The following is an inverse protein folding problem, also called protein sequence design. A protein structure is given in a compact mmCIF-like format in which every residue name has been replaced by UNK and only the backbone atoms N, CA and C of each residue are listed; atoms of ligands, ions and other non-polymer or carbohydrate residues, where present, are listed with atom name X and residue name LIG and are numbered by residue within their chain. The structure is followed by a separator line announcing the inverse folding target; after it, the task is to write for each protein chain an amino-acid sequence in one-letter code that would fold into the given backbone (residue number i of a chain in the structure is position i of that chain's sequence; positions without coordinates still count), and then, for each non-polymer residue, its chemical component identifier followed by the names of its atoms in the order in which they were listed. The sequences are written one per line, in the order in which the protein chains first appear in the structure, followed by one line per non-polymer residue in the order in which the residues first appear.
data_IF_778353143041
#
_entry.id   IF_778353143041
#
_cell.length_a   1.000
_cell.length_b   1.000
_cell.length_c   1.000
_cell.angle_alpha   90.00
_cell.angle_beta   90.00
_cell.angle_gamma   90.00
#
_symmetry.space_group_name_H-M   'P 1'
#
loop_
_entity.id
_entity.type
_entity.pdbx_description
1 polymer ?
#
# COMPACT_ATOMS: atom_id res chain seq x y z
N UNK A 1 9.70 -18.72 -9.42
CA UNK A 1 9.05 -17.67 -9.13
C UNK A 1 7.92 -17.53 -7.54
N UNK A 2 8.15 -16.72 -6.67
CA UNK A 2 7.80 -16.69 -5.30
C UNK A 2 6.39 -16.47 -5.26
N UNK A 3 5.53 -17.45 -4.63
CA UNK A 3 4.38 -17.32 -4.94
C UNK A 3 4.16 -16.17 -3.60
N UNK A 4 3.98 -15.36 -4.29
CA UNK A 4 3.36 -13.77 -3.38
C UNK A 4 1.74 -13.94 -3.26
N UNK A 5 1.60 -13.59 -1.90
CA UNK A 5 -0.05 -13.31 -1.48
C UNK A 5 -0.67 -11.84 -2.56
N UNK A 6 -1.20 -12.41 -3.39
CA UNK A 6 -1.93 -11.71 -4.57
C UNK A 6 -3.01 -10.88 -3.58
N UNK A 7 -3.70 -11.19 -2.73
CA UNK A 7 -4.36 -10.14 -1.59
C UNK A 7 -3.41 -9.05 -1.09
N UNK A 8 -2.37 -9.79 -0.74
CA UNK A 8 -1.74 -8.59 0.16
C UNK A 8 -0.86 -7.79 -1.12
N UNK A 9 -0.43 -7.98 -2.25
CA UNK A 9 -0.03 -7.31 -3.56
C UNK A 9 -1.30 -6.28 -4.15
N UNK A 10 -2.49 -6.89 -3.91
CA UNK A 10 -4.06 -5.98 -4.15
C UNK A 10 -4.05 -4.71 -3.00
N UNK A 11 -3.67 -5.49 -1.93
CA UNK A 11 -4.02 -4.34 -0.66
C UNK A 11 -2.88 -2.82 -0.57
N UNK A 12 -1.67 -3.46 -0.91
CA UNK A 12 -0.55 -3.18 -0.86
C UNK A 12 -1.00 -1.65 -2.10
N UNK A 13 -1.61 -2.14 -3.18
CA UNK A 13 -1.35 -0.99 -4.27
C UNK A 13 -2.75 -0.26 -4.01
N UNK A 14 -3.74 -0.66 -3.26
CA UNK A 14 -5.04 0.07 -3.04
C UNK A 14 -4.26 1.20 -1.47
N UNK A 15 -3.67 0.88 -0.82
CA UNK A 15 -3.09 1.66 0.20
C UNK A 15 -1.89 3.12 -0.66
N UNK A 16 -1.27 2.35 -1.11
CA UNK A 16 -0.35 2.94 -2.52
C UNK A 16 -1.69 4.56 -3.05
N UNK A 17 -2.28 4.43 -3.43
CA UNK A 17 -3.16 5.11 -4.29
C UNK A 17 -3.80 6.16 -3.06
N UNK A 18 -4.56 5.59 -2.31
CA UNK A 18 -5.03 6.08 -0.90
C UNK A 18 -4.32 6.81 0.04
N UNK A 19 -2.74 6.82 0.12
CA UNK A 19 -2.11 7.63 0.65
C UNK A 19 -1.79 8.41 0.20
N UNK A 20 -1.39 8.29 -1.07
CA UNK A 20 -0.97 9.59 -2.80
C UNK A 20 -2.12 10.49 -2.69
N UNK A 21 -3.63 10.48 -2.64
CA UNK A 21 -4.47 10.64 -2.43
C UNK A 21 -4.59 11.98 -1.68
N UNK A 22 -4.58 11.77 -0.30
CA UNK A 22 -4.34 12.10 0.97
C UNK A 22 -3.17 12.97 1.05
N UNK A 23 -1.77 12.74 0.68
CA UNK A 23 -0.70 13.64 0.37
C UNK A 23 -0.77 14.36 -0.80
N UNK A 24 -1.63 14.70 -1.60
CA UNK A 24 -1.41 15.39 -2.59
C UNK A 24 -3.38 16.41 -2.40
N UNK A 25 -4.09 15.97 -1.32
CA UNK A 25 -5.00 16.88 -1.08
C UNK A 25 -4.48 18.28 -0.32
N UNK A 26 -4.84 19.95 -1.32
CA UNK A 26 -4.22 20.81 -0.55
C UNK A 26 -5.66 21.75 -1.24
N UNK A 27 -6.01 22.62 -0.12
CA UNK A 27 -7.22 23.64 -0.34
C UNK A 27 -6.55 24.16 -1.84
N UNK A 28 -7.93 25.00 -2.57
CA UNK A 28 -8.04 25.18 -3.73
C UNK A 28 -7.22 27.09 -4.08
N UNK A 29 -6.16 26.33 -4.95
CA UNK A 29 -4.95 27.45 -5.01
C UNK A 29 -3.66 27.28 -4.36
N UNK A 30 -3.79 26.02 -3.40
CA UNK A 30 -2.21 25.94 -2.72
C UNK A 30 -1.57 24.27 -3.28
N UNK A 31 -0.44 24.45 -2.81
CA UNK A 31 0.30 22.84 -3.48
C UNK A 31 0.33 22.16 -2.04
N UNK A 32 -0.27 20.69 -1.99
CA UNK A 32 0.61 20.21 -0.44
C UNK A 32 1.79 20.46 0.03
N UNK A 33 1.35 20.81 1.16
CA UNK A 33 2.98 21.05 2.01
C UNK A 33 2.88 20.10 3.17
N UNK A 34 3.15 18.75 2.47
CA UNK A 34 3.73 17.77 3.36
C UNK A 34 5.40 17.51 3.66
N UNK A 35 5.64 17.23 4.88
CA UNK A 35 7.06 17.18 4.90
C UNK A 35 7.82 15.80 3.72
N UNK A 36 8.49 16.43 3.41
CA UNK A 36 9.24 15.10 2.10
C UNK A 36 9.40 13.93 2.78
N UNK A 37 9.48 13.43 4.26
CA UNK A 37 9.63 12.19 4.43
C UNK A 37 8.12 11.33 4.96
N UNK A 38 7.50 12.30 4.24
CA UNK A 38 5.92 11.49 4.87
C UNK A 38 5.75 10.90 3.67
N UNK A 39 6.35 11.13 2.02
CA UNK A 39 5.97 10.60 1.20
C UNK A 39 6.96 9.02 1.54
N UNK A 40 7.92 9.03 1.80
CA UNK A 40 8.25 7.51 2.21
C UNK A 40 7.61 6.27 3.14
N UNK A 41 6.37 7.16 3.74
CA UNK A 41 5.59 6.15 3.79
C UNK A 41 4.32 5.28 3.06
N UNK A 42 4.73 6.16 1.53
CA UNK A 42 3.96 4.70 0.91
C UNK A 42 4.70 3.95 0.73
N UNK A 43 6.36 3.85 0.07
CA UNK A 43 6.86 2.56 0.15
C UNK A 43 6.72 1.44 1.49
N UNK A 44 7.35 2.49 2.57
CA UNK A 44 7.52 1.43 3.46
C UNK A 44 6.12 1.10 4.19
N UNK A 45 4.70 1.62 4.03
CA UNK A 45 3.34 0.88 4.37
C UNK A 45 2.92 -0.56 3.08
N UNK A 46 3.71 -0.18 1.85
CA UNK A 46 3.49 -0.84 1.16
C UNK A 46 4.44 -2.44 1.05
N UNK A 47 5.56 -2.32 1.57
CA UNK A 47 6.54 -3.16 2.11
C UNK A 47 5.86 -4.06 3.01
N UNK A 48 5.40 -3.12 4.24
CA UNK A 48 4.86 -3.78 5.59
C UNK A 48 3.12 -4.25 5.38
N UNK A 49 2.77 -4.04 4.45
CA UNK A 49 1.28 -4.97 4.13
C UNK A 49 1.95 -5.80 3.42
N UNK A 50 2.47 -6.12 2.38
CA UNK A 50 3.12 -7.38 1.62
C UNK A 50 3.80 -7.91 2.54
N UNK A 51 4.95 -7.81 3.13
CA UNK A 51 5.74 -8.65 4.28
C UNK A 51 4.18 -9.68 5.40
N UNK A 52 3.26 -9.09 5.54
CA UNK A 52 2.45 -8.96 6.74
C UNK A 52 1.51 -10.28 5.94
N UNK A 53 1.27 -10.23 4.64
CA UNK A 53 0.61 -11.14 3.90
C UNK A 53 1.21 -11.93 3.53
N UNK A 54 2.62 -12.13 2.94
CA UNK A 54 3.52 -12.94 2.73
C UNK A 54 3.86 -14.21 4.11
N UNK A 55 4.21 -13.26 4.96
CA UNK A 55 4.89 -14.00 6.58
C UNK A 55 3.93 -14.72 7.15
N UNK A 56 2.79 -13.59 8.00
CA UNK A 56 2.07 -13.93 8.41
C UNK A 56 0.39 -14.45 8.40
N UNK A 57 -0.07 -13.94 7.27
CA UNK A 57 -1.12 -14.47 6.58
C UNK A 57 -0.96 -15.26 5.59
N UNK A 58 -0.75 -16.35 5.72
CA UNK A 58 -0.84 -17.54 4.78
C UNK A 58 -2.25 -17.62 3.65
N UNK A 59 -3.07 -17.17 4.21
CA UNK A 59 -4.37 -17.07 3.78
C UNK A 59 -4.23 -15.87 2.11
N UNK A 60 -4.69 -16.42 1.18
CA UNK A 60 -4.82 -15.79 0.05
C UNK A 60 -6.63 -15.93 -0.81
N UNK A 61 -7.43 -14.45 -0.51
CA UNK A 61 -8.26 -14.68 -0.71
C UNK A 61 -8.72 -14.73 -2.18
N UNK A 62 -8.00 -14.07 -2.87
CA UNK A 62 -7.94 -14.41 -4.61
C UNK A 62 -8.12 -15.26 -4.85
N UNK A 63 -6.76 -16.12 -4.47
CA UNK A 63 -6.14 -17.08 -4.62
C UNK A 63 -6.81 -18.42 -4.13
N UNK A 64 -7.98 -18.44 -3.68
CA UNK A 64 -8.78 -19.42 -2.98
C UNK A 64 -8.60 -20.36 -4.09
N UNK A 65 -8.21 -21.68 -3.20
CA UNK A 65 -8.38 -22.71 -3.63
C UNK A 65 -9.50 -23.11 -4.47
N UNK A 66 -9.34 -23.62 -5.85
CA UNK A 66 -9.74 -25.01 -6.50
C UNK A 66 -9.91 -26.20 -5.66
#
# INVERSE_FOLDING_TARGET
MKNRNLTGVVLAIIYCFVLYGILIEAPPGEVPDHPPWAYLMIPLGAIAITALFDFVIKYDFIKKKE
#
